data_IF_916865086928
#
_entry.id   IF_916865086928
#
_cell.length_a   1.000
_cell.length_b   1.000
_cell.length_c   1.000
_cell.angle_alpha   90.00
_cell.angle_beta   90.00
_cell.angle_gamma   90.00
#
_symmetry.space_group_name_H-M   'P 1'
#
loop_
_entity.id
_entity.type
_entity.pdbx_description
1 polymer ?
#
# COMPACT_ATOMS: atom_id res chain seq x y z
N UNK A 1 -29.32 -21.70 17.37
CA UNK A 1 -28.10 -21.21 16.93
C UNK A 1 -27.21 -21.76 16.59
N UNK A 2 -27.09 -21.62 15.11
CA UNK A 2 -26.04 -22.86 14.42
C UNK A 2 -24.82 -22.10 14.51
N UNK A 3 -23.57 -22.58 15.11
CA UNK A 3 -22.32 -22.47 15.00
C UNK A 3 -22.12 -22.52 13.58
N UNK A 4 -21.49 -21.43 13.76
CA UNK A 4 -21.02 -22.07 11.81
C UNK A 4 -19.70 -22.34 12.60
N UNK A 5 -19.06 -23.51 11.56
CA UNK A 5 -17.57 -24.40 12.15
C UNK A 5 -16.62 -23.08 11.87
N UNK A 6 -16.09 -22.53 12.94
CA UNK A 6 -14.51 -22.37 12.75
C UNK A 6 -13.60 -22.94 11.78
N UNK A 7 -13.94 -22.15 10.75
CA UNK A 7 -13.03 -22.52 9.51
C UNK A 7 -11.54 -22.67 9.68
N UNK A 8 -10.87 -23.56 9.13
CA UNK A 8 -9.52 -23.78 9.65
C UNK A 8 -8.87 -23.08 9.21
N UNK A 9 -8.31 -22.49 10.56
CA UNK A 9 -7.61 -21.28 10.71
C UNK A 9 -6.10 -21.29 10.41
N UNK A 10 -5.84 -22.66 11.07
CA UNK A 10 -4.15 -22.60 11.01
C UNK A 10 -3.48 -22.39 9.33
N UNK A 11 -4.24 -23.07 9.01
CA UNK A 11 -3.26 -23.33 7.17
C UNK A 11 -2.56 -21.87 6.51
N UNK A 12 -3.21 -20.59 6.95
CA UNK A 12 -2.59 -20.07 6.51
C UNK A 12 -1.39 -18.85 7.77
N UNK A 13 -2.14 -19.61 8.59
CA UNK A 13 -1.47 -18.96 10.15
C UNK A 13 0.50 -18.70 10.16
N UNK A 14 0.98 -19.60 9.43
CA UNK A 14 2.59 -19.82 9.44
C UNK A 14 2.86 -18.73 8.31
N UNK A 15 2.67 -18.54 7.32
CA UNK A 15 2.43 -17.69 5.95
C UNK A 15 2.03 -16.45 6.89
N UNK A 16 1.31 -15.79 7.43
CA UNK A 16 0.82 -14.58 8.06
C UNK A 16 1.86 -14.31 8.77
N UNK A 17 2.41 -15.36 9.74
CA UNK A 17 3.67 -14.90 10.93
C UNK A 17 4.92 -14.50 9.68
N UNK A 18 5.26 -15.09 9.27
CA UNK A 18 6.51 -15.67 8.22
C UNK A 18 6.22 -14.16 7.65
N UNK A 19 5.66 -13.08 7.09
CA UNK A 19 5.11 -12.28 6.32
C UNK A 19 5.70 -11.15 7.04
N UNK A 20 4.89 -11.03 8.67
CA UNK A 20 5.06 -10.28 9.50
C UNK A 20 6.48 -10.12 10.17
N UNK A 21 7.27 -11.04 10.27
CA UNK A 21 8.37 -11.48 10.42
C UNK A 21 9.67 -10.99 9.22
N UNK A 22 9.06 -10.93 8.03
CA UNK A 22 9.67 -10.25 7.47
C UNK A 22 9.92 -8.70 7.62
N UNK A 23 8.65 -8.34 7.61
CA UNK A 23 7.98 -6.99 7.50
C UNK A 23 9.03 -6.45 9.01
N UNK A 24 8.76 -6.68 9.97
CA UNK A 24 9.19 -6.30 11.11
C UNK A 24 11.16 -6.67 11.45
N UNK A 25 10.93 -7.24 10.26
CA UNK A 25 12.79 -7.62 10.81
C UNK A 25 13.67 -6.14 10.79
N UNK A 26 14.91 -6.10 11.28
CA UNK A 26 15.71 -5.04 11.44
C UNK A 26 16.91 -5.46 10.29
N UNK A 27 17.70 -5.06 9.20
CA UNK A 27 16.74 -4.18 8.23
C UNK A 27 15.40 -4.95 7.58
N UNK A 28 14.22 -4.48 7.49
CA UNK A 28 13.52 -5.11 6.59
C UNK A 28 13.56 -6.06 5.70
N UNK A 29 12.97 -6.90 5.69
CA UNK A 29 13.68 -8.25 4.17
C UNK A 29 12.06 -7.58 2.96
N UNK A 30 12.39 -7.74 1.59
CA UNK A 30 11.34 -7.98 0.74
C UNK A 30 11.18 -9.20 0.65
N UNK A 31 9.94 -9.55 0.17
CA UNK A 31 9.64 -10.78 -0.38
C UNK A 31 8.87 -10.46 -1.53
N UNK A 32 8.85 -12.33 -2.30
CA UNK A 32 8.13 -12.65 -2.90
C UNK A 32 6.72 -13.79 -2.52
N UNK A 33 5.61 -13.11 -3.03
CA UNK A 33 4.50 -14.64 -2.32
C UNK A 33 3.80 -15.12 -3.87
N UNK A 34 4.34 -16.12 -4.05
CA UNK A 34 3.36 -17.38 -4.87
C UNK A 34 2.20 -17.93 -4.40
N UNK A 35 1.22 -17.73 -4.80
CA UNK A 35 -0.26 -17.66 -4.81
C UNK A 35 -1.12 -17.90 -5.77
N UNK A 36 -1.81 -19.40 -5.80
CA UNK A 36 -2.83 -19.70 -6.96
C UNK A 36 -3.83 -19.15 -6.93
N UNK A 37 -4.88 -19.76 -7.73
CA UNK A 37 -6.13 -19.64 -7.35
C UNK A 37 -6.85 -19.91 -6.59
N UNK A 38 -7.56 -18.88 -5.50
CA UNK A 38 -8.70 -19.75 -4.36
C UNK A 38 -7.58 -19.78 -3.09
N UNK A 39 -6.05 -19.56 -3.35
CA UNK A 39 -5.18 -19.73 -1.98
C UNK A 39 -5.16 -18.43 -1.09
N UNK A 40 -6.24 -17.77 -0.91
CA UNK A 40 -6.49 -17.08 0.10
C UNK A 40 -5.46 -16.06 0.04
N UNK A 41 -5.18 -15.12 -0.81
CA UNK A 41 -4.07 -13.94 -1.74
C UNK A 41 -4.98 -12.78 -0.15
N UNK A 42 -6.00 -12.49 -0.90
CA UNK A 42 -6.73 -10.94 -0.25
C UNK A 42 -7.09 -11.20 1.22
N UNK A 43 -6.99 -12.61 1.78
CA UNK A 43 -7.38 -12.89 3.36
C UNK A 43 -5.99 -12.77 3.78
N UNK A 44 -5.09 -12.61 3.53
CA UNK A 44 -3.58 -13.29 4.20
C UNK A 44 -2.93 -11.83 4.18
N UNK A 45 -3.24 -11.15 3.24
CA UNK A 45 -3.23 -9.42 3.09
C UNK A 45 -3.42 -8.62 4.18
N UNK A 46 -5.20 -9.16 4.35
CA UNK A 46 -5.91 -7.81 5.36
C UNK A 46 -5.31 -8.33 6.83
N UNK A 47 -4.85 -9.99 7.11
CA UNK A 47 -4.71 -10.40 8.05
C UNK A 47 -3.77 -9.88 8.63
N UNK A 48 -2.21 -10.13 7.77
CA UNK A 48 -0.82 -9.42 7.57
C UNK A 48 -1.05 -7.85 8.14
N UNK A 49 -1.80 -7.26 7.78
CA UNK A 49 -2.18 -5.37 7.95
C UNK A 49 -3.14 -5.50 8.77
N UNK A 50 -3.74 -6.38 9.79
CA UNK A 50 -4.63 -5.85 10.60
C UNK A 50 -3.97 -6.45 12.32
N UNK A 51 -2.88 -7.43 11.72
CA UNK A 51 -1.44 -7.14 12.91
C UNK A 51 -0.30 -6.43 12.89
N UNK A 52 0.06 -6.13 11.61
CA UNK A 52 1.05 -5.00 11.85
C UNK A 52 0.50 -3.38 12.48
N UNK A 53 -0.85 -3.36 12.05
CA UNK A 53 -1.58 -1.93 12.40
C UNK A 53 -2.21 -2.05 13.52
N UNK A 54 -1.95 -3.38 14.57
CA UNK A 54 -2.42 -3.48 15.54
C UNK A 54 -3.69 -3.68 15.95
N UNK A 55 -4.41 -3.90 14.94
CA UNK A 55 -6.00 -3.89 15.39
C UNK A 55 -6.38 -5.20 15.51
N UNK A 56 -5.34 -6.13 15.41
CA UNK A 56 -5.13 -7.94 16.05
C UNK A 56 -4.03 -7.88 16.28
N UNK A 57 -4.10 -8.91 17.74
CA UNK A 57 -2.42 -8.91 18.67
C UNK A 57 -1.68 -9.52 17.96
N UNK A 58 -0.35 -9.29 17.79
CA UNK A 58 1.00 -9.68 17.24
C UNK A 58 1.53 -8.96 18.02
N UNK A 59 2.91 -9.49 18.71
CA UNK A 59 3.78 -9.10 19.75
C UNK A 59 4.87 -8.36 18.63
N UNK A 60 5.42 -8.53 17.75
CA UNK A 60 6.22 -7.59 16.59
C UNK A 60 5.24 -6.92 16.08
N UNK A 61 3.89 -7.19 15.61
CA UNK A 61 3.29 -6.37 14.61
C UNK A 61 2.89 -5.24 15.53
N UNK A 62 2.28 -5.14 17.06
CA UNK A 62 2.36 -3.55 18.10
C UNK A 62 3.06 -2.74 18.15
N UNK A 63 4.54 -3.49 17.98
CA UNK A 63 5.53 -2.90 18.04
C UNK A 63 5.89 -1.79 16.92
N UNK A 64 5.39 -2.61 16.02
CA UNK A 64 5.82 -1.97 14.34
C UNK A 64 4.73 -1.13 14.20
N UNK A 65 3.42 -1.05 14.57
CA UNK A 65 2.29 0.29 14.37
C UNK A 65 2.39 1.25 15.20
N UNK A 66 2.97 1.21 16.70
CA UNK A 66 3.40 2.18 17.18
C UNK A 66 4.85 2.89 16.61
N UNK A 67 5.50 2.38 15.98
CA UNK A 67 7.06 2.97 15.35
C UNK A 67 6.45 3.86 14.31
N UNK A 68 5.49 3.24 13.45
CA UNK A 68 4.76 3.62 12.00
C UNK A 68 3.80 5.27 12.78
N UNK A 69 3.15 5.05 14.06
CA UNK A 69 2.38 6.28 14.56
C UNK A 69 3.55 7.15 14.52
N UNK A 70 4.52 6.78 15.61
CA UNK A 70 5.21 7.81 16.20
C UNK A 70 5.83 8.08 15.34
N UNK A 71 6.37 8.09 14.12
CA UNK A 71 6.71 8.46 12.92
C UNK A 71 6.26 9.22 11.59
N UNK A 72 4.70 9.10 11.87
CA UNK A 72 3.62 9.40 11.07
C UNK A 72 3.90 9.24 9.79
N UNK A 73 4.27 7.32 9.55
CA UNK A 73 4.55 6.96 8.42
C UNK A 73 3.10 5.61 8.73
N UNK A 74 2.71 5.78 7.41
CA UNK A 74 1.31 4.21 7.01
C UNK A 74 1.83 3.65 6.09
N UNK A 75 1.37 1.75 6.07
CA UNK A 75 1.40 1.10 4.97
C UNK A 75 0.61 1.51 3.79
N UNK A 76 1.13 1.30 2.53
CA UNK A 76 0.81 1.79 1.38
C UNK A 76 0.51 0.56 0.86
N UNK A 77 -0.84 0.43 0.26
CA UNK A 77 -0.97 -1.42 -0.61
C UNK A 77 -1.45 -0.92 -1.82
N UNK A 78 -0.92 -1.19 -2.95
CA UNK A 78 -1.24 -1.21 -4.49
C UNK A 78 -1.92 -2.47 -5.00
N UNK A 79 -2.95 -1.60 -5.60
CA UNK A 79 -3.67 -2.95 -6.17
C UNK A 79 -4.11 -2.11 -7.89
N UNK A 80 -4.78 -3.30 -8.69
CA UNK A 80 -4.55 -3.02 -9.88
C UNK A 80 -5.79 -1.99 -10.16
N UNK A 81 -7.12 -2.55 -9.35
CA UNK A 81 -8.27 -2.27 -9.78
C UNK A 81 -8.85 -1.14 -7.94
N UNK A 82 -10.07 -0.06 -8.67
CA UNK A 82 -10.80 0.25 -7.45
C UNK A 82 -11.49 -0.85 -6.72
N UNK A 83 -12.04 -1.24 -7.73
CA UNK A 83 -13.08 -2.75 -6.48
C UNK A 83 -12.47 -3.61 -5.63
N UNK A 84 -10.80 -4.14 -6.11
CA UNK A 84 -9.91 -4.55 -5.54
C UNK A 84 -9.65 -4.10 -4.19
N UNK A 85 -9.34 -2.36 -4.60
CA UNK A 85 -8.85 -1.15 -3.59
C UNK A 85 -10.30 -1.53 -2.27
N UNK A 86 -11.39 -1.20 -2.80
CA UNK A 86 -12.80 -1.22 -1.65
C UNK A 86 -13.11 -2.30 -0.63
N UNK A 87 -12.99 -3.78 -2.09
CA UNK A 87 -12.78 -5.08 -1.01
C UNK A 87 -11.67 -4.94 0.20
N UNK A 88 -10.49 -4.71 -0.03
CA UNK A 88 -9.51 -4.72 0.67
C UNK A 88 -9.68 -3.92 2.12
N UNK A 89 -10.46 -2.70 1.76
CA UNK A 89 -10.69 -1.44 2.43
C UNK A 89 -11.66 -1.40 3.53
N UNK A 90 -12.65 -2.04 2.54
CA UNK A 90 -13.93 -2.95 3.25
C UNK A 90 -13.53 -4.32 4.97
N UNK A 91 -12.69 -4.77 4.45
CA UNK A 91 -12.17 -5.72 5.52
C UNK A 91 -10.60 -5.33 6.15
N UNK A 92 -10.41 -4.44 5.85
CA UNK A 92 -9.41 -3.71 7.07
C UNK A 92 -9.96 -3.36 8.50
N UNK A 93 -11.66 -2.85 7.94
CA UNK A 93 -12.33 -2.02 8.82
C UNK A 93 -11.62 -0.47 9.34
N UNK A 94 -12.45 0.16 10.50
CA UNK A 94 -11.56 1.31 10.97
C UNK A 94 -9.89 0.76 11.05
N UNK A 95 -8.71 1.65 10.40
CA UNK A 95 -7.05 1.44 10.15
C UNK A 95 -6.64 2.80 9.43
N UNK A 96 -6.05 3.39 10.57
CA UNK A 96 -5.30 4.64 10.09
C UNK A 96 -4.22 4.57 9.41
N UNK A 97 -3.43 3.38 10.17
CA UNK A 97 -2.10 3.31 10.04
C UNK A 97 -1.68 2.36 8.30
N UNK A 98 -3.16 2.20 7.44
CA UNK A 98 -2.89 1.62 5.77
C UNK A 98 -3.96 2.84 5.06
N UNK A 99 -3.08 2.74 3.60
CA UNK A 99 -3.70 3.20 2.89
C UNK A 99 -3.66 2.25 1.72
N UNK A 100 -5.28 2.13 0.87
CA UNK A 100 -5.23 1.13 -0.17
C UNK A 100 -5.75 1.74 -1.39
N UNK A 101 -4.89 1.87 -2.52
CA UNK A 101 -5.21 2.44 -3.54
C UNK A 101 -4.88 1.56 -4.98
N UNK A 102 -4.88 2.11 -6.21
CA UNK A 102 -4.60 1.68 -7.44
C UNK A 102 -3.31 2.49 -7.35
N UNK A 103 -2.21 2.12 -8.39
CA UNK A 103 -1.26 2.70 -9.01
C UNK A 103 -1.00 3.95 -9.27
N UNK A 104 -2.65 4.34 -9.92
CA UNK A 104 -2.24 5.66 -10.02
C UNK A 104 -2.89 6.66 -9.03
N UNK A 105 -4.05 6.52 -8.06
CA UNK A 105 -4.20 6.90 -7.12
C UNK A 105 -2.98 7.32 -6.05
N UNK A 106 -2.45 6.13 -6.08
CA UNK A 106 -0.55 6.41 -4.88
C UNK A 106 0.11 7.16 -5.91
N UNK A 107 0.41 7.30 -6.92
CA UNK A 107 1.05 8.40 -8.05
C UNK A 107 0.61 9.78 -8.08
N UNK A 108 -0.76 10.05 -7.68
CA UNK A 108 -2.00 11.24 -7.28
C UNK A 108 -1.82 11.97 -5.88
N UNK A 109 -1.73 11.05 -5.16
CA UNK A 109 -1.56 10.69 -3.44
C UNK A 109 0.23 11.52 -3.24
N UNK A 110 1.24 11.19 -3.84
CA UNK A 110 2.62 11.85 -4.25
C UNK A 110 2.96 12.93 -4.96
N UNK A 111 2.32 13.73 -5.57
CA UNK A 111 2.11 14.75 -6.23
C UNK A 111 0.98 15.63 -5.95
N UNK A 112 -0.06 15.44 -4.96
CA UNK A 112 -1.11 16.30 -4.96
C UNK A 112 -0.50 17.28 -3.40
N UNK A 113 -1.11 18.76 -4.35
CA UNK A 113 -0.55 19.79 -3.82
C UNK A 113 0.61 20.56 -4.18
N UNK A 114 1.49 19.37 -5.18
CA UNK A 114 2.43 20.32 -6.27
C UNK A 114 1.71 21.06 -6.69
N UNK A 115 0.45 21.63 -7.16
CA UNK A 115 -0.41 22.06 -8.63
C UNK A 115 0.57 23.16 -9.57
N UNK A 116 0.38 24.21 -8.67
CA UNK A 116 1.52 25.39 -8.94
C UNK A 116 2.72 24.95 -9.53
N UNK A 117 3.49 24.33 -8.63
CA UNK A 117 4.90 23.42 -9.45
C UNK A 117 4.96 22.99 -10.36
N UNK A 118 3.92 22.00 -10.48
CA UNK A 118 4.48 21.54 -11.67
C UNK A 118 3.74 22.11 -13.05
N UNK A 119 3.15 23.04 -12.67
CA UNK A 119 2.49 23.91 -13.59
C UNK A 119 3.63 24.83 -14.08
N UNK A 120 4.46 25.36 -13.11
CA UNK A 120 4.96 26.00 -13.67
C UNK A 120 6.41 25.72 -14.20
N UNK A 121 7.03 24.44 -13.67
CA UNK A 121 7.76 23.72 -14.24
C UNK A 121 6.91 23.38 -15.63
N UNK A 122 6.31 23.03 -15.82
CA UNK A 122 5.35 22.59 -17.57
C UNK A 122 5.41 23.86 -18.44
N UNK A 123 4.96 25.20 -17.63
CA UNK A 123 5.52 26.48 -18.37
C UNK A 123 6.52 26.79 -18.82
N UNK A 124 7.21 26.25 -18.08
CA UNK A 124 8.83 26.89 -18.32
C UNK A 124 9.79 25.72 -19.52
N UNK A 125 9.20 24.66 -19.51
CA UNK A 125 9.22 23.02 -20.38
C UNK A 125 8.35 23.68 -22.07
N UNK A 126 7.65 23.87 -21.72
CA UNK A 126 6.89 24.63 -23.44
C UNK A 126 7.89 25.77 -23.75
N UNK A 127 7.94 26.87 -22.57
CA UNK A 127 8.64 28.05 -23.43
C UNK A 127 10.70 27.48 -24.14
N UNK A 128 11.10 26.76 -23.25
CA UNK A 128 12.25 26.22 -23.96
C UNK A 128 11.98 25.51 -25.16
N UNK A 129 10.69 24.55 -25.47
CA UNK A 129 11.02 23.91 -26.44
C UNK A 129 10.16 24.95 -27.80
N UNK A 130 9.24 25.65 -27.45
CA UNK A 130 8.76 26.71 -28.08
C UNK A 130 10.44 27.74 -29.34
N UNK A 131 11.51 28.00 -28.22
CA UNK A 131 12.65 28.90 -28.40
C UNK A 131 13.24 28.12 -29.33
N UNK A 132 13.34 27.11 -28.91
CA UNK A 132 14.23 26.09 -29.76
C UNK A 132 13.74 25.64 -31.42
N UNK A 133 12.04 25.24 -31.17
CA UNK A 133 11.19 25.06 -32.11
C UNK A 133 11.51 26.78 -33.21
N UNK A 134 11.53 28.06 -32.73
CA UNK A 134 11.83 29.56 -33.30
C UNK A 134 12.87 29.57 -34.22
N UNK A 135 14.48 28.86 -33.04
CA UNK A 135 15.26 28.91 -33.71
C UNK A 135 15.61 27.90 -34.77
N UNK A 136 15.16 27.16 -34.91
CA UNK A 136 15.52 26.64 -35.87
C UNK A 136 14.50 26.67 -37.68
N UNK A 137 13.54 27.51 -37.28
CA UNK A 137 12.76 27.81 -38.19
C UNK A 137 13.17 29.24 -38.99
N UNK A 138 14.54 29.43 -38.42
CA UNK A 138 15.43 30.58 -38.68
C UNK A 138 16.29 30.42 -39.52
N UNK A 139 16.43 28.79 -39.62
CA UNK A 139 17.58 28.20 -40.61
C UNK A 139 16.89 27.69 -41.82
#
# INVERSE_FOLDING_TARGET
MNLVPADDNDRDSKVVNEICDYLTSNPPRSFFLFAGAGSGKTRTLVEVLRRLTGIEKHETGSRFAAQLFARGQSIRVITYTRNAAAVINGRLGDNTLTKVSTIHGFCWDLIAGFDEDIKDSLLALNQSALDKARQKAQV
#
